data_IF_426341413537
#
_entry.id   IF_426341413537
#
_cell.length_a   1.000
_cell.length_b   1.000
_cell.length_c   1.000
_cell.angle_alpha   90.00
_cell.angle_beta   90.00
_cell.angle_gamma   90.00
#
_symmetry.space_group_name_H-M   'P 1'
#
loop_
_entity.id
_entity.type
_entity.pdbx_description
1 polymer ?
#
# COMPACT_ATOMS: atom_id res chain seq x y z
N UNK A 1 -4.20 13.44 -0.46
CA UNK A 1 -3.78 12.71 -1.72
C UNK A 1 -4.84 11.80 -2.28
N UNK A 2 -5.75 12.11 -0.74
CA UNK A 2 -6.82 10.82 -1.33
C UNK A 2 -8.11 11.59 -2.21
N UNK A 3 -8.23 12.77 -1.65
CA UNK A 3 -9.00 13.95 -2.51
C UNK A 3 -8.29 14.18 -4.15
N UNK A 4 -7.43 14.25 -4.21
CA UNK A 4 -7.30 14.68 -5.47
C UNK A 4 -5.56 13.46 -5.57
N UNK A 5 -5.79 12.56 -5.88
CA UNK A 5 -4.68 11.34 -6.23
C UNK A 5 -3.79 11.96 -7.74
N UNK A 6 -2.96 11.69 -7.33
CA UNK A 6 -1.90 12.14 -7.89
C UNK A 6 -0.17 11.85 -8.16
N UNK A 7 0.51 11.24 -9.35
CA UNK A 7 1.90 10.64 -9.72
C UNK A 7 2.26 11.08 -8.31
N UNK A 8 2.33 12.41 -7.77
CA UNK A 8 2.93 12.93 -7.00
C UNK A 8 2.87 12.30 -5.79
N UNK A 9 3.02 11.09 -4.74
CA UNK A 9 2.36 10.76 -3.62
C UNK A 9 3.19 11.61 -2.43
N UNK A 10 2.43 12.11 -1.36
CA UNK A 10 3.10 12.47 -0.05
C UNK A 10 4.40 13.33 -0.17
N UNK A 11 4.54 13.85 -1.38
CA UNK A 11 5.62 15.01 -1.51
C UNK A 11 7.13 14.52 -1.09
N UNK A 12 7.24 13.09 -1.12
CA UNK A 12 8.87 12.41 -0.67
C UNK A 12 9.63 13.34 -1.51
N UNK A 13 9.23 13.15 -3.05
CA UNK A 13 10.77 13.09 -4.08
C UNK A 13 11.10 14.76 -4.01
N UNK A 14 9.76 15.89 -3.51
CA UNK A 14 10.25 17.45 -3.41
C UNK A 14 11.01 17.37 -2.08
N UNK A 15 10.88 16.69 -1.30
CA UNK A 15 11.15 17.26 -0.13
C UNK A 15 12.44 16.63 0.17
N UNK A 16 13.20 15.74 -0.86
CA UNK A 16 14.39 15.36 -0.89
C UNK A 16 14.97 16.12 -1.51
N UNK A 17 14.62 16.62 -2.63
CA UNK A 17 15.12 17.61 -3.77
C UNK A 17 15.68 19.00 -3.10
N UNK A 18 14.45 19.39 -2.26
CA UNK A 18 14.78 20.79 -1.32
C UNK A 18 15.69 20.94 -0.29
N UNK A 19 15.80 19.17 0.30
CA UNK A 19 16.69 19.19 1.25
C UNK A 19 18.05 19.27 0.79
N UNK A 20 17.93 18.32 -0.40
CA UNK A 20 19.51 18.58 -1.03
C UNK A 20 19.75 19.65 -1.32
N UNK A 21 19.07 20.11 -2.02
CA UNK A 21 19.62 22.29 -2.11
C UNK A 21 20.11 23.01 -1.40
N UNK A 22 19.02 22.90 -0.22
CA UNK A 22 19.00 23.17 0.71
C UNK A 22 20.53 23.32 1.42
N UNK A 23 21.37 22.22 1.92
CA UNK A 23 22.46 21.54 1.92
C UNK A 23 23.40 21.83 1.41
N UNK A 24 22.93 22.12 -0.15
CA UNK A 24 24.16 22.76 -1.04
C UNK A 24 24.08 24.59 -0.82
N UNK A 25 22.98 24.79 -0.97
CA UNK A 25 23.11 26.52 -0.52
C UNK A 25 23.60 26.81 0.65
N UNK A 26 23.64 26.14 1.53
CA UNK A 26 23.92 26.43 3.27
C UNK A 26 25.62 26.17 2.91
N UNK A 27 26.32 25.40 2.26
CA UNK A 27 27.52 24.81 1.99
C UNK A 27 28.55 26.53 1.85
N UNK A 28 27.48 27.04 0.48
CA UNK A 28 27.87 28.58 -0.02
C UNK A 28 27.50 29.78 0.81
N UNK A 29 27.08 29.48 2.17
CA UNK A 29 26.89 30.97 3.44
C UNK A 29 25.20 31.30 2.95
N UNK A 30 24.71 30.86 2.12
CA UNK A 30 23.03 30.57 2.34
C UNK A 30 22.28 30.65 3.50
N UNK A 31 21.98 31.55 4.31
CA UNK A 31 21.20 31.48 5.65
C UNK A 31 19.86 31.58 5.57
N UNK A 32 19.34 30.69 6.19
CA UNK A 32 17.51 30.39 6.43
C UNK A 32 17.05 31.10 7.31
N UNK A 33 15.99 31.57 7.78
CA UNK A 33 15.32 31.85 9.19
C UNK A 33 15.18 30.49 10.16
N UNK A 34 15.04 30.58 11.36
CA UNK A 34 15.20 29.20 12.47
C UNK A 34 13.40 28.80 11.81
N UNK A 35 14.19 27.38 12.33
CA UNK A 35 12.62 26.43 11.66
C UNK A 35 12.02 25.85 12.90
N UNK A 36 10.56 25.19 12.71
CA UNK A 36 10.55 24.53 14.03
C UNK A 36 11.46 23.34 14.76
N UNK A 37 12.37 22.86 13.86
CA UNK A 37 13.21 21.88 13.97
C UNK A 37 14.37 22.78 15.13
N UNK A 38 14.75 24.06 15.16
CA UNK A 38 15.77 24.98 15.93
C UNK A 38 15.27 24.94 17.57
N UNK A 39 13.87 24.78 17.22
CA UNK A 39 13.40 25.15 18.64
C UNK A 39 13.62 24.05 19.45
N UNK A 40 14.25 24.47 21.12
CA UNK A 40 14.46 23.42 22.29
C UNK A 40 13.49 22.30 21.97
N UNK A 41 12.31 22.72 22.19
CA UNK A 41 10.82 21.74 22.12
C UNK A 41 11.30 20.46 21.38
N UNK A 42 12.10 20.61 20.11
CA UNK A 42 12.24 19.53 19.27
C UNK A 42 14.01 18.96 19.35
N UNK A 43 14.62 19.41 19.93
CA UNK A 43 15.75 18.62 20.33
C UNK A 43 15.59 17.45 20.25
N UNK A 44 14.96 16.61 20.44
CA UNK A 44 14.72 15.59 20.85
C UNK A 44 14.66 14.54 19.24
N UNK A 45 14.05 15.39 18.73
CA UNK A 45 13.58 14.77 17.14
C UNK A 45 14.93 15.20 16.67
N UNK A 46 16.13 15.65 16.63
CA UNK A 46 16.95 16.13 15.57
C UNK A 46 18.39 15.58 16.15
N UNK A 47 18.36 15.48 17.73
CA UNK A 47 19.71 14.97 18.01
C UNK A 47 20.09 13.52 17.89
N UNK A 48 19.79 12.90 17.22
CA UNK A 48 20.17 11.92 16.14
C UNK A 48 20.39 11.92 14.59
N UNK A 49 20.01 12.94 14.00
CA UNK A 49 20.46 13.47 12.47
C UNK A 49 21.83 13.25 12.31
N UNK A 50 22.68 12.43 11.30
CA UNK A 50 23.25 12.11 11.30
C UNK A 50 24.80 11.47 11.96
N UNK A 51 24.10 10.73 13.29
CA UNK A 51 24.53 9.86 13.91
C UNK A 51 23.56 7.93 13.87
N UNK A 52 22.44 8.30 13.87
CA UNK A 52 21.63 7.02 13.25
C UNK A 52 20.71 7.43 12.23
N UNK A 53 20.25 6.14 11.76
CA UNK A 53 19.65 5.76 10.61
C UNK A 53 18.89 5.03 10.99
N UNK A 54 17.68 5.38 10.80
CA UNK A 54 16.20 4.60 11.37
C UNK A 54 16.21 3.77 10.20
N UNK A 55 16.42 3.62 8.87
CA UNK A 55 16.46 2.55 7.74
C UNK A 55 17.04 1.13 8.61
N UNK A 56 18.24 1.71 9.25
CA UNK A 56 18.99 0.22 9.83
C UNK A 56 19.14 -0.21 10.97
N UNK A 57 17.95 0.82 11.91
CA UNK A 57 18.36 0.62 13.14
C UNK A 57 16.94 0.32 13.93
N UNK A 58 16.10 0.18 13.31
CA UNK A 58 14.42 0.01 13.52
C UNK A 58 13.32 0.52 13.18
N UNK A 59 13.25 0.93 12.08
CA UNK A 59 11.97 0.98 11.20
C UNK A 59 11.88 -0.50 10.88
N UNK A 60 10.26 -0.46 11.20
CA UNK A 60 9.81 -1.73 10.68
C UNK A 60 9.50 -1.69 9.50
N UNK A 61 9.86 -1.63 8.51
CA UNK A 61 9.99 -2.04 6.80
C UNK A 61 9.26 -2.53 6.27
N UNK A 62 8.15 -2.24 5.93
CA UNK A 62 6.94 -2.96 5.10
C UNK A 62 6.88 -2.49 3.49
N UNK A 63 7.41 -3.59 3.27
CA UNK A 63 6.65 -4.09 1.34
C UNK A 63 5.21 -3.95 1.15
N UNK A 64 4.44 -3.10 0.23
CA UNK A 64 3.25 -3.87 -0.04
C UNK A 64 3.48 -4.82 -0.43
N UNK A 65 2.01 -5.87 -0.33
CA UNK A 65 1.31 -6.82 -1.30
C UNK A 65 1.10 -6.68 -2.03
N UNK A 66 0.30 -5.51 -2.36
CA UNK A 66 -0.47 -4.66 -2.90
C UNK A 66 -0.24 -3.47 -3.38
N UNK A 67 -0.67 -3.30 -5.66
CA UNK A 67 -0.82 -2.51 -5.91
C UNK A 67 -1.69 -1.24 -5.75
N UNK A 68 -1.68 -0.87 -4.35
CA UNK A 68 -2.70 0.25 -3.91
C UNK A 68 -2.77 0.94 -2.73
N UNK A 69 -3.26 1.27 -1.86
CA UNK A 69 -2.95 2.18 -0.49
C UNK A 69 -2.70 1.29 0.39
N UNK A 70 -2.17 1.46 1.38
CA UNK A 70 -1.88 0.59 2.52
C UNK A 70 -3.68 0.34 3.41
N UNK A 71 -4.12 1.71 3.52
CA UNK A 71 -5.85 1.50 4.24
C UNK A 71 -6.71 0.62 3.29
N UNK A 72 -6.38 -0.18 2.05
CA UNK A 72 -7.44 -0.55 1.47
C UNK A 72 -6.75 -2.47 1.78
N UNK A 73 -5.46 -2.64 2.21
CA UNK A 73 -5.13 -3.94 1.96
C UNK A 73 -5.75 -5.23 2.92
N UNK A 74 -6.80 -4.47 3.77
CA UNK A 74 -7.31 -5.29 4.94
C UNK A 74 -8.51 -5.88 4.25
N UNK A 75 -9.54 -5.07 3.24
CA UNK A 75 -10.08 -5.27 2.42
C UNK A 75 -10.01 -6.35 1.08
N UNK A 76 -8.73 -5.97 0.33
CA UNK A 76 -8.04 -7.23 -0.37
C UNK A 76 -7.88 -8.20 0.00
N UNK A 77 -7.01 -8.38 1.45
CA UNK A 77 -6.62 -10.00 2.13
C UNK A 77 -8.57 -10.48 2.41
N UNK A 78 -9.50 -9.40 2.93
CA UNK A 78 -10.43 -10.47 2.89
C UNK A 78 -11.28 -10.66 1.68
N UNK A 79 -11.00 -10.61 0.90
CA UNK A 79 -11.70 -10.60 -0.61
C UNK A 79 -11.12 -11.93 -1.34
N UNK A 80 -9.46 -11.88 -0.96
CA UNK A 80 -8.56 -13.14 -1.29
C UNK A 80 -9.08 -13.92 -0.91
N UNK A 81 -9.25 -13.88 0.86
CA UNK A 81 -9.33 -15.08 1.72
C UNK A 81 -10.78 -15.70 1.18
N UNK A 82 -11.84 -15.34 0.67
CA UNK A 82 -12.86 -15.44 0.04
C UNK A 82 -13.22 -16.05 -1.72
N UNK A 83 -12.12 -15.66 -2.06
CA UNK A 83 -11.67 -16.09 -3.39
C UNK A 83 -10.76 -17.42 -3.25
N UNK A 84 -10.33 -17.71 -2.47
CA UNK A 84 -9.28 -18.80 -2.22
C UNK A 84 -10.36 -19.67 -1.34
N UNK A 85 -11.20 -19.32 -0.54
CA UNK A 85 -11.97 -20.42 0.15
C UNK A 85 -13.16 -20.90 -0.53
N UNK A 86 -13.79 -20.10 -1.52
CA UNK A 86 -14.89 -20.49 -1.88
C UNK A 86 -15.20 -20.53 -3.82
N UNK A 87 -16.09 -21.22 -4.27
CA UNK A 87 -16.20 -21.22 -5.51
C UNK A 87 -17.15 -20.33 -5.81
N UNK A 88 -17.19 -19.48 -6.69
CA UNK A 88 -18.31 -18.61 -7.00
C UNK A 88 -17.96 -18.07 -8.18
N UNK A 89 -18.96 -17.23 -9.17
CA UNK A 89 -18.61 -16.33 -10.23
C UNK A 89 -18.75 -15.05 -9.91
N UNK A 90 -17.65 -14.28 -10.29
CA UNK A 90 -18.20 -13.06 -10.08
C UNK A 90 -19.02 -12.23 -10.58
N UNK A 91 -19.79 -12.60 -11.62
CA UNK A 91 -21.74 -12.58 -11.82
C UNK A 91 -22.25 -12.84 -11.04
N UNK A 92 -21.76 -14.17 -10.15
CA UNK A 92 -22.84 -14.22 -8.96
C UNK A 92 -23.00 -13.17 -7.69
N UNK A 93 -22.10 -12.23 -7.71
CA UNK A 93 -21.83 -11.30 -6.73
C UNK A 93 -23.15 -10.35 -6.95
N UNK A 94 -24.60 -10.09 -5.65
CA UNK A 94 -24.93 -9.10 -5.74
C UNK A 94 -24.50 -8.06 -5.43
N UNK A 95 -23.76 -7.92 -3.74
CA UNK A 95 -23.39 -6.95 -2.84
C UNK A 95 -22.23 -6.92 -2.41
N UNK A 96 -21.26 -6.53 -1.88
CA UNK A 96 -20.13 -6.55 -1.49
C UNK A 96 -19.74 -5.46 -0.26
N UNK A 97 -19.83 -5.57 1.27
CA UNK A 97 -19.82 -4.58 1.84
C UNK A 97 -18.29 -5.28 2.84
N UNK A 98 -17.36 -3.70 2.66
CA UNK A 98 -16.62 -3.57 3.18
C UNK A 98 -16.06 -3.00 4.41
N UNK A 99 -16.31 -3.59 5.50
CA UNK A 99 -15.90 -3.13 6.89
C UNK A 99 -15.02 -2.76 7.52
N UNK A 100 -14.67 -1.15 7.22
CA UNK A 100 -13.29 -0.36 7.61
C UNK A 100 -13.31 0.73 8.80
N UNK A 101 -11.89 1.40 8.81
CA UNK A 101 -12.04 2.72 9.73
C UNK A 101 -12.44 4.02 8.84
N UNK A 102 -12.20 4.45 9.44
CA UNK A 102 -12.73 6.39 8.56
C UNK A 102 -11.68 6.32 7.34
N UNK A 103 -10.64 6.35 7.95
CA UNK A 103 -9.53 6.63 6.30
C UNK A 103 -9.51 5.69 5.20
N UNK A 104 -10.08 4.47 5.50
CA UNK A 104 -10.47 3.72 4.23
C UNK A 104 -11.42 3.84 3.55
N UNK A 105 -12.60 4.16 4.58
CA UNK A 105 -13.76 4.23 4.16
C UNK A 105 -13.65 5.65 3.03
N UNK A 106 -12.87 6.61 3.14
CA UNK A 106 -12.89 8.26 2.90
C UNK A 106 -12.30 8.10 1.24
N UNK A 107 -11.25 6.54 1.11
CA UNK A 107 -11.00 6.57 -0.26
C UNK A 107 -11.91 6.23 -1.33
N UNK A 108 -13.18 6.03 -0.75
CA UNK A 108 -13.94 6.19 -1.55
C UNK A 108 -14.50 4.62 -2.65
N UNK A 109 -15.79 4.76 -3.20
CA UNK A 109 -16.15 3.72 -3.94
C UNK A 109 -16.30 4.25 -5.43
N UNK A 110 -16.10 5.36 -6.07
CA UNK A 110 -15.99 5.91 -7.40
C UNK A 110 -15.30 5.00 -8.02
N UNK A 111 -15.69 4.42 -9.63
CA UNK A 111 -14.58 4.12 -10.27
C UNK A 111 -13.20 5.14 -10.80
N UNK A 112 -12.75 4.26 -10.75
CA UNK A 112 -11.14 5.46 -11.11
C UNK A 112 -11.48 5.75 -12.87
N UNK A 113 -10.65 6.61 -13.11
CA UNK A 113 -10.34 7.12 -14.48
C UNK A 113 -9.10 7.20 -14.65
N UNK A 114 -7.77 7.12 -13.50
CA UNK A 114 -6.90 7.24 -13.76
C UNK A 114 -6.24 5.77 -13.23
N UNK A 115 -4.71 5.65 -13.17
CA UNK A 115 -3.78 5.03 -12.14
C UNK A 115 -3.43 5.07 -11.08
N UNK A 116 -3.75 6.25 -10.21
CA UNK A 116 -3.77 7.35 -9.17
C UNK A 116 -4.85 6.98 -8.26
N UNK A 117 -6.53 7.41 -9.27
CA UNK A 117 -7.56 7.20 -9.08
C UNK A 117 -7.69 5.65 -8.26
N UNK A 118 -7.08 4.54 -9.15
CA UNK A 118 -7.63 3.17 -8.99
C UNK A 118 -6.48 2.58 -7.39
N UNK A 119 -5.57 3.29 -7.62
CA UNK A 119 -4.37 2.99 -6.37
C UNK A 119 -5.52 3.06 -4.77
N UNK A 120 -5.92 4.38 -4.88
CA UNK A 120 -6.71 4.96 -3.70
C UNK A 120 -8.01 5.29 -3.63
N UNK A 121 -8.26 3.68 -3.33
CA UNK A 121 -9.96 3.65 -4.02
C UNK A 121 -9.90 2.30 -3.34
N UNK A 122 -11.16 1.95 -2.65
CA UNK A 122 -11.27 1.23 -1.54
C UNK A 122 -12.24 0.06 -3.02
N UNK A 123 -13.12 -0.17 -3.58
CA UNK A 123 -13.84 -0.56 -4.47
C UNK A 123 -13.05 -0.88 -5.35
N UNK A 124 -12.18 -0.67 -6.33
CA UNK A 124 -11.23 -1.04 -7.96
C UNK A 124 -10.53 -2.43 -7.17
N UNK A 125 -9.50 -2.31 -6.08
CA UNK A 125 -8.76 -3.33 -5.60
C UNK A 125 -9.34 -4.30 -5.20
N UNK A 126 -10.79 -4.08 -4.55
CA UNK A 126 -11.28 -5.09 -4.12
C UNK A 126 -11.91 -6.23 -5.12
N UNK A 127 -12.47 -5.35 -5.69
CA UNK A 127 -13.07 -6.21 -7.43
C UNK A 127 -12.16 -6.58 -8.38
N UNK A 128 -10.82 -6.13 -8.31
CA UNK A 128 -10.00 -6.67 -9.19
C UNK A 128 -8.99 -8.54 -8.48
N UNK A 129 -9.07 -8.22 -7.18
CA UNK A 129 -8.53 -9.24 -6.12
C UNK A 129 -10.02 -10.45 -6.46
N UNK A 130 -11.24 -10.18 -7.06
CA UNK A 130 -12.42 -10.86 -6.40
C UNK A 130 -12.56 -11.63 -8.46
N UNK A 131 -11.87 -10.89 -9.42
CA UNK A 131 -12.24 -11.20 -10.76
C UNK A 131 -10.69 -11.69 -11.13
N UNK A 132 -9.81 -11.41 -10.42
CA UNK A 132 -8.45 -11.48 -11.15
C UNK A 132 -7.48 -12.46 -10.13
N UNK A 133 -8.09 -12.66 -9.17
CA UNK A 133 -6.98 -13.33 -7.64
C UNK A 133 -5.89 -12.19 -7.69
N UNK A 134 -5.13 -11.14 -7.90
CA UNK A 134 -4.82 -10.35 -7.82
C UNK A 134 -4.64 -8.56 -8.02
N UNK A 135 -4.00 -8.16 -7.06
CA UNK A 135 -3.69 -6.62 -7.33
C UNK A 135 -2.59 -6.45 -7.13
N UNK A 136 -2.07 -6.30 -8.68
CA UNK A 136 -0.55 -6.01 -9.06
C UNK A 136 -0.68 -4.63 -10.10
N UNK A 137 -0.01 -4.40 -10.99
CA UNK A 137 0.40 -2.77 -11.16
C UNK A 137 -0.46 -3.22 -12.61
N UNK A 138 -0.79 -4.52 -13.12
CA UNK A 138 -1.81 -5.10 -13.94
C UNK A 138 -3.22 -4.36 -14.16
N UNK A 139 -3.76 -4.46 -12.76
CA UNK A 139 -4.90 -4.26 -12.29
C UNK A 139 -5.32 -2.78 -12.11
N UNK A 140 -3.73 -1.63 -12.28
CA UNK A 140 -3.89 -0.58 -11.77
C UNK A 140 -3.78 0.34 -12.92
N UNK A 141 -3.49 -0.06 -13.99
CA UNK A 141 -2.77 0.67 -15.52
C UNK A 141 -3.94 0.74 -16.36
N UNK A 142 -3.66 2.31 -16.87
CA UNK A 142 -5.09 2.58 -17.90
C UNK A 142 -6.04 1.66 -18.65
N UNK A 143 -5.24 0.54 -18.97
CA UNK A 143 -5.66 -0.42 -20.22
C UNK A 143 -6.94 -1.06 -18.87
N UNK A 144 -6.31 -1.46 -17.76
CA UNK A 144 -7.24 -2.39 -17.04
C UNK A 144 -8.79 -1.36 -16.75
N UNK A 145 -8.55 0.03 -16.28
CA UNK A 145 -9.84 0.93 -15.73
C UNK A 145 -10.96 0.73 -16.36
N UNK A 146 -10.94 0.12 -17.71
CA UNK A 146 -12.36 -0.28 -19.07
C UNK A 146 -12.69 -1.58 -19.21
N UNK A 147 -12.45 -1.97 -18.27
CA UNK A 147 -12.18 -3.76 -17.67
C UNK A 147 -13.76 -3.80 -17.15
N UNK A 148 -14.50 -4.61 -18.15
CA UNK A 148 -16.10 -4.95 -17.84
C UNK A 148 -16.29 -5.45 -16.70
N UNK A 149 -15.46 -6.22 -16.23
CA UNK A 149 -15.86 -7.75 -15.33
C UNK A 149 -15.39 -7.09 -14.15
N UNK A 150 -14.76 -6.41 -13.69
CA UNK A 150 -14.03 -5.29 -12.53
C UNK A 150 -14.58 -4.32 -12.29
N UNK A 151 -15.19 -3.66 -13.40
CA UNK A 151 -16.23 -2.69 -13.31
C UNK A 151 -17.63 -2.63 -12.45
N UNK A 152 -18.07 -4.01 -13.12
CA UNK A 152 -19.44 -4.44 -12.65
C UNK A 152 -19.69 -5.22 -11.03
N UNK A 153 -18.12 -5.68 -10.60
CA UNK A 153 -17.91 -6.13 -9.57
C UNK A 153 -17.90 -4.94 -8.41
N UNK A 154 -16.86 -4.06 -8.85
CA UNK A 154 -16.34 -2.52 -8.18
C UNK A 154 -18.11 -1.61 -7.86
N UNK A 155 -18.87 -1.56 -8.61
CA UNK A 155 -19.90 -1.21 -8.59
C UNK A 155 -20.77 -1.23 -7.40
N UNK A 156 -20.83 -3.15 -7.13
CA UNK A 156 -21.52 -3.80 -5.68
C UNK A 156 -20.86 -3.54 -4.70
N UNK A 157 -19.83 -2.58 -4.36
CA UNK A 157 -18.69 -2.23 -3.09
C UNK A 157 -19.34 -1.30 -2.93
N UNK A 158 -20.19 -1.30 -1.55
CA UNK A 158 -20.16 -0.68 -0.28
C UNK A 158 -18.87 -0.66 1.04
N UNK A 159 -18.63 0.61 1.56
CA UNK A 159 -18.17 0.67 2.44
C UNK A 159 -19.02 0.96 4.12
N UNK A 160 -18.69 0.18 4.98
CA UNK A 160 -19.71 0.54 6.39
C UNK A 160 -18.08 0.71 7.71
N UNK A 161 -18.19 1.78 8.35
CA UNK A 161 -17.41 1.97 9.33
C UNK A 161 -17.44 1.46 10.72
N UNK A 162 -16.70 0.98 11.13
CA UNK A 162 -17.14 0.72 13.03
C UNK A 162 -15.97 1.47 13.74
N UNK A 163 -16.92 1.53 15.21
CA UNK A 163 -16.03 2.33 16.09
C UNK A 163 -14.49 1.10 16.34
N UNK A 164 -14.92 0.24 16.36
CA UNK A 164 -14.01 -0.78 16.96
C UNK A 164 -12.48 -0.87 15.86
N UNK A 165 -12.86 -0.65 14.36
CA UNK A 165 -11.90 -0.88 13.37
C UNK A 165 -11.27 0.57 13.57
N UNK A 166 -12.00 1.79 13.91
CA UNK A 166 -11.45 3.47 14.15
C UNK A 166 -10.02 3.28 15.64
N UNK A 167 -10.46 2.33 16.75
CA UNK A 167 -10.10 2.49 17.48
C UNK A 167 -8.95 1.49 17.75
N UNK A 168 -8.60 0.34 16.70
CA UNK A 168 -7.72 -0.09 16.29
C UNK A 168 -6.85 0.36 15.50
N UNK A 169 -6.89 1.40 14.36
CA UNK A 169 -6.44 2.23 13.78
C UNK A 169 -5.53 3.28 14.36
N UNK A 170 -6.41 3.86 15.24
CA UNK A 170 -5.58 5.17 15.92
C UNK A 170 -4.65 4.32 16.80
N UNK A 171 -4.87 3.18 17.85
CA UNK A 171 -3.89 2.61 18.18
C UNK A 171 -2.50 2.76 17.55
N UNK A 172 -2.83 1.76 16.34
CA UNK A 172 -1.52 1.46 15.46
C UNK A 172 -0.61 3.06 15.43
N UNK A 173 -1.43 4.34 15.49
CA UNK A 173 -0.80 5.45 15.30
C UNK A 173 0.00 5.96 16.12
N UNK A 174 -0.37 5.83 17.14
CA UNK A 174 0.11 5.80 18.52
C UNK A 174 1.22 4.90 18.93
N UNK A 175 1.76 4.08 17.92
CA UNK A 175 2.32 2.99 18.33
C UNK A 175 1.67 1.65 19.60
N UNK A 176 0.99 1.81 19.97
CA UNK A 176 0.13 0.96 20.57
C UNK A 176 0.58 -0.89 20.21
N UNK A 177 0.86 -1.69 20.64
CA UNK A 177 1.17 -2.98 20.41
C UNK A 177 -0.12 -3.43 19.70
N UNK A 178 -1.41 -3.37 20.21
CA UNK A 178 -2.50 -3.80 20.22
C UNK A 178 -3.65 -3.12 18.65
N UNK A 179 -2.49 -1.94 18.17
CA UNK A 179 -3.43 -1.28 16.94
C UNK A 179 -2.99 -1.87 16.30
N UNK A 180 -3.97 -2.30 14.85
CA UNK A 180 -3.77 -2.42 13.25
C UNK A 180 -4.95 -2.15 12.36
N UNK A 181 -3.75 -2.22 11.24
CA UNK A 181 -4.84 -1.74 10.20
C UNK A 181 -5.52 -3.49 9.77
N UNK A 182 -7.17 -3.40 10.54
CA UNK A 182 -8.44 -4.14 9.99
C UNK A 182 -9.24 -4.36 9.45
N UNK A 183 -9.81 -4.45 9.00
CA UNK A 183 -11.17 -4.79 8.05
C UNK A 183 -11.73 -6.35 8.02
N UNK A 184 -12.95 -5.97 7.25
CA UNK A 184 -13.69 -7.59 6.74
C UNK A 184 -14.44 -7.37 5.69
N UNK A 185 -14.76 -8.33 4.87
CA UNK A 185 -15.37 -8.65 3.27
C UNK A 185 -16.68 -9.20 3.73
N UNK A 186 -18.06 -8.92 2.98
CA UNK A 186 -19.12 -9.83 3.37
C UNK A 186 -19.70 -9.57 2.18
N UNK A 187 -19.46 -10.91 1.58
CA UNK A 187 -20.38 -10.91 -0.41
C UNK A 187 -21.24 -11.75 -0.06
N UNK A 188 -22.28 -11.20 -0.88
CA UNK A 188 -23.93 -11.74 -0.38
C UNK A 188 -23.86 -12.08 -2.13
N UNK A 189 -24.22 -13.28 -2.77
CA UNK A 189 -24.56 -13.67 -3.92
C UNK A 189 -25.86 -13.81 -4.17
N UNK A 190 -26.47 -13.28 -5.26
CA UNK A 190 -27.85 -13.67 -6.13
C UNK A 190 -28.61 -15.01 -5.64
N UNK A 191 -28.06 -15.81 -5.10
CA UNK A 191 -27.98 -17.25 -4.52
C UNK A 191 -29.06 -16.97 -2.81
N UNK A 192 -28.13 -16.04 -2.66
CA UNK A 192 -29.11 -15.61 -0.82
C UNK A 192 -27.87 -16.52 0.12
N UNK A 193 -26.50 -16.76 -0.55
CA UNK A 193 -25.26 -17.06 0.40
C UNK A 193 -24.68 -15.67 0.52
N UNK A 194 -24.57 -15.92 1.88
CA UNK A 194 -23.69 -14.79 2.40
C UNK A 194 -21.99 -15.52 2.43
N UNK A 195 -21.19 -14.78 2.34
CA UNK A 195 -19.75 -15.05 2.31
C UNK A 195 -19.00 -13.97 3.40
N UNK A 196 -18.49 -14.61 4.31
CA UNK A 196 -18.09 -13.76 5.77
C UNK A 196 -16.53 -13.76 5.86
N UNK A 197 -15.43 -13.22 5.43
CA UNK A 197 -14.03 -13.45 5.58
C UNK A 197 -13.80 -13.29 6.99
N UNK A 198 -14.38 -12.89 7.90
CA UNK A 198 -14.59 -12.22 9.89
C UNK A 198 -13.21 -11.31 8.92
N UNK A 199 -12.45 -10.99 10.55
CA UNK A 199 -11.91 -9.88 10.41
C UNK A 199 -10.62 -10.47 10.03
N UNK A 200 -10.12 -9.58 9.42
CA UNK A 200 -8.52 -10.00 8.65
C UNK A 200 -7.94 -8.64 8.67
N UNK A 201 -6.26 -9.03 9.28
CA UNK A 201 -5.17 -7.44 9.46
C UNK A 201 -4.92 -7.38 7.62
N UNK A 202 -4.81 -6.26 7.45
CA UNK A 202 -4.10 -5.86 6.42
C UNK A 202 -2.71 -5.70 6.70
N UNK A 203 -1.94 -6.87 6.08
CA UNK A 203 -0.30 -6.78 6.13
C UNK A 203 0.12 -5.63 5.48
N UNK A 204 0.76 -4.32 6.25
CA UNK A 204 1.39 -3.55 5.07
C UNK A 204 2.65 -4.11 5.20
N UNK A 205 3.05 -5.04 4.56
CA UNK A 205 4.25 -5.69 4.36
C UNK A 205 4.31 -7.22 4.70
N UNK A 206 5.85 -7.29 4.71
CA UNK A 206 5.72 -8.88 4.24
C UNK A 206 5.38 -8.98 5.65
N UNK A 207 4.96 -11.05 6.24
CA UNK A 207 4.39 -11.46 7.00
C UNK A 207 5.42 -11.34 8.35
N UNK A 208 5.04 -11.34 9.72
CA UNK A 208 5.73 -11.11 11.01
C UNK A 208 7.17 -12.17 11.38
N UNK A 209 7.87 -12.85 10.05
CA UNK A 209 8.82 -13.48 9.90
C UNK A 209 10.09 -12.73 9.53
N UNK A 210 9.61 -11.38 9.00
CA UNK A 210 11.06 -10.78 8.80
C UNK A 210 11.46 -10.73 7.11
N UNK A 211 12.46 -9.78 7.31
CA UNK A 211 12.94 -9.52 5.29
C UNK A 211 13.45 -11.23 5.21
N UNK A 212 12.67 -11.78 4.52
CA UNK A 212 13.65 -12.83 3.99
C UNK A 212 14.30 -12.52 2.14
N UNK A 213 14.93 -12.61 2.02
CA UNK A 213 15.73 -12.61 0.69
C UNK A 213 14.81 -13.28 -0.59
N UNK A 214 14.31 -14.55 -0.24
CA UNK A 214 13.66 -15.45 -1.24
C UNK A 214 12.03 -14.06 -1.54
N UNK A 215 11.62 -13.72 -0.38
CA UNK A 215 10.17 -12.96 -0.49
C UNK A 215 10.26 -11.93 -1.35
N UNK A 216 12.00 -11.14 -1.06
CA UNK A 216 12.01 -9.89 -2.14
C UNK A 216 12.27 -10.13 -3.42
N UNK A 217 13.28 -11.29 -3.64
CA UNK A 217 13.42 -11.83 -5.23
C UNK A 217 12.10 -12.00 -5.72
N UNK A 218 11.11 -12.85 -5.26
CA UNK A 218 10.05 -13.22 -5.66
C UNK A 218 9.11 -12.54 -5.80
N UNK A 219 8.92 -11.07 -5.23
CA UNK A 219 8.53 -9.64 -5.55
C UNK A 219 8.86 -9.27 -6.50
N UNK A 220 10.14 -9.30 -6.70
CA UNK A 220 11.10 -8.43 -7.70
C UNK A 220 10.92 -9.27 -9.52
N UNK A 221 10.71 -10.93 -9.52
CA UNK A 221 10.27 -11.29 -10.34
C UNK A 221 8.78 -11.28 -10.51
N UNK A 222 8.15 -11.14 -9.98
CA UNK A 222 6.58 -10.61 -9.95
C UNK A 222 6.20 -9.41 -10.53
N UNK A 223 6.84 -8.65 -10.46
CA UNK A 223 7.15 -7.18 -10.77
C UNK A 223 7.72 -6.95 -12.47
N UNK A 224 9.09 -7.53 -12.02
CA UNK A 224 10.19 -6.99 -13.31
C UNK A 224 10.35 -7.88 -14.61
N UNK A 225 9.73 -9.36 -14.60
CA UNK A 225 9.95 -10.48 -15.38
C UNK A 225 8.97 -10.21 -16.71
N UNK A 226 7.58 -9.78 -16.55
CA UNK A 226 7.04 -9.12 -17.28
C UNK A 226 7.22 -8.32 -18.36
N UNK A 227 8.60 -7.42 -17.80
CA UNK A 227 8.90 -6.11 -18.51
C UNK A 227 10.38 -6.48 -19.51
N UNK A 228 11.16 -7.19 -18.38
CA UNK A 228 12.46 -7.38 -18.88
C UNK A 228 12.95 -8.88 -18.84
N UNK A 229 12.18 -9.94 -18.45
CA UNK A 229 12.43 -11.41 -18.61
C UNK A 229 13.46 -11.53 -17.80
N UNK A 230 12.97 -13.08 -16.94
CA UNK A 230 13.57 -13.72 -15.80
C UNK A 230 15.05 -13.82 -16.29
N UNK A 231 15.79 -13.86 -17.10
CA UNK A 231 17.18 -13.90 -16.99
C UNK A 231 18.01 -12.42 -16.86
N UNK A 232 17.25 -11.17 -17.22
CA UNK A 232 17.69 -9.71 -16.98
C UNK A 232 17.52 -9.22 -15.20
N UNK A 233 15.91 -9.91 -14.99
CA UNK A 233 15.75 -9.91 -13.49
C UNK A 233 16.87 -10.47 -12.85
N UNK A 234 17.44 -11.69 -12.98
CA UNK A 234 18.58 -12.60 -12.00
C UNK A 234 19.37 -11.80 -12.41
N UNK A 235 20.03 -11.40 -13.66
CA UNK A 235 20.87 -10.52 -13.23
C UNK A 235 21.29 -8.96 -12.34
N UNK A 236 20.03 -8.20 -12.72
CA UNK A 236 19.40 -7.43 -11.64
C UNK A 236 19.91 -7.55 -10.19
N UNK A 237 19.51 -8.83 -9.98
CA UNK A 237 19.33 -9.43 -8.37
C UNK A 237 20.71 -9.77 -7.77
N UNK A 238 21.38 -10.48 -8.81
CA UNK A 238 22.68 -10.46 -8.24
C UNK A 238 23.79 -9.26 -8.51
N UNK A 239 23.59 -8.21 -9.17
CA UNK A 239 24.04 -7.23 -8.97
C UNK A 239 23.94 -6.07 -7.80
N UNK A 240 22.58 -6.20 -7.43
CA UNK A 240 22.35 -5.06 -6.44
C UNK A 240 22.53 -6.19 -5.19
N UNK A 241 22.63 -7.31 -4.72
CA UNK A 241 23.30 -8.68 -3.77
C UNK A 241 24.95 -8.01 -3.93
N UNK A 242 25.49 -7.86 -5.31
CA UNK A 242 26.74 -7.93 -4.92
C UNK A 242 27.04 -6.12 -4.73
N UNK A 243 26.66 -5.15 -4.54
CA UNK A 243 26.62 -3.58 -4.63
C UNK A 243 27.64 -3.13 -4.43
N UNK A 244 28.12 -3.80 -2.97
CA UNK A 244 29.70 -3.18 -2.77
C UNK A 244 30.74 -3.86 -3.07
N UNK A 245 30.66 -4.95 -4.08
CA UNK A 245 31.72 -5.20 -4.60
C UNK A 245 31.89 -4.77 -6.14
N UNK A 246 30.94 -4.26 -6.37
CA UNK A 246 31.02 -3.52 -7.80
C UNK A 246 32.27 -2.56 -8.03
N UNK A 247 33.07 -2.46 -8.81
CA UNK A 247 34.34 -1.23 -9.38
C UNK A 247 33.59 -0.14 -9.74
N UNK A 248 33.70 1.14 -9.20
CA UNK A 248 32.81 1.97 -9.78
C UNK A 248 31.72 2.72 -9.75
N UNK A 249 30.72 2.20 -8.64
CA UNK A 249 29.70 2.88 -8.01
C UNK A 249 29.95 3.83 -7.33
#
# INVERSE_FOLDING_TARGET
DIAAPAMVKHGIGWATLTGIHAAELASFGFTGIPTLLSHEKYREWTKDIGSKFLITEGIDWKAKNYACCGWTHAAVEGAKKLYDEYSFSPEDIEKIEVVTFDEGAALGTKLPTTTEEAQFNMAWPVAAMLVDGEVGPKQTLEQRLTDAKIISVARKVETRVTEELNELRHLYDIGDARGKFAGEVNITLKDGRILESGRVEGTLGFPAVGWDRSVMEDKFHWLVDPLLGTDRANTIIEMVWNLDKLAGV
#
